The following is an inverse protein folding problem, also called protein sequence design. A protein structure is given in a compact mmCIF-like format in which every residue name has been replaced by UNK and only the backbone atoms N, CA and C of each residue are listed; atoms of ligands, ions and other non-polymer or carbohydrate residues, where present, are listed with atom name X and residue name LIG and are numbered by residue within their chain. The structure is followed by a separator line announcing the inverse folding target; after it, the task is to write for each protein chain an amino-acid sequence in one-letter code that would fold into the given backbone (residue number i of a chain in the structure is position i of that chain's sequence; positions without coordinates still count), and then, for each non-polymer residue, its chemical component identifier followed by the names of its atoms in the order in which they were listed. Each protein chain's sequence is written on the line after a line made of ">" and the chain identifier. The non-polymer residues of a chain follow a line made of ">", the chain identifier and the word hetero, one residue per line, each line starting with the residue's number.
data_IF_640397445316
#
_entry.id   IF_640397445316
#
_cell.length_a   1.000
_cell.length_b   1.000
_cell.length_c   1.000
_cell.angle_alpha   90.00
_cell.angle_beta   90.00
_cell.angle_gamma   90.00
#
_symmetry.space_group_name_H-M   'P 1'
#
loop_
_entity.id
_entity.type
_entity.pdbx_description
1 polymer ?
#
# COMPACT_ATOMS: atom_id res chain seq x y z
N UNK A 1 -15.82 3.56 -10.59
CA UNK A 1 -16.84 2.67 -10.49
C UNK A 1 -15.84 1.28 -9.64
N UNK A 2 -17.04 0.81 -8.73
CA UNK A 2 -16.93 -0.15 -7.73
C UNK A 2 -16.11 -1.37 -8.26
N UNK A 3 -16.77 -1.90 -9.44
CA UNK A 3 -16.04 -3.34 -10.04
C UNK A 3 -15.13 -2.74 -10.93
N UNK A 4 -14.54 -1.83 -11.42
CA UNK A 4 -13.15 -1.83 -11.97
C UNK A 4 -12.17 -1.64 -10.81
N UNK A 5 -12.43 -1.45 -9.30
CA UNK A 5 -11.40 -1.79 -8.55
C UNK A 5 -11.41 -2.70 -8.10
N UNK A 6 -11.85 -3.49 -7.86
CA UNK A 6 -12.22 -4.89 -7.43
C UNK A 6 -11.53 -5.87 -8.28
N UNK A 7 -11.74 -5.66 -9.86
CA UNK A 7 -10.91 -6.07 -11.11
C UNK A 7 -9.74 -6.23 -11.17
N UNK A 8 -9.43 -4.52 -10.76
CA UNK A 8 -7.46 -4.64 -10.52
C UNK A 8 -7.11 -5.71 -9.56
N UNK A 9 -7.85 -4.97 -8.04
CA UNK A 9 -7.02 -5.69 -6.88
C UNK A 9 -7.20 -7.06 -6.88
N UNK A 10 -8.05 -8.28 -7.38
CA UNK A 10 -7.97 -9.65 -8.23
C UNK A 10 -7.00 -9.90 -9.08
N UNK A 11 -7.00 -8.61 -10.08
CA UNK A 11 -5.31 -8.86 -11.11
C UNK A 11 -4.17 -8.56 -10.33
N UNK A 12 -3.75 -7.80 -9.12
CA UNK A 12 -2.78 -7.48 -8.75
C UNK A 12 -2.44 -8.54 -7.52
N UNK A 13 -3.30 -9.24 -6.92
CA UNK A 13 -3.20 -10.55 -6.03
C UNK A 13 -2.72 -11.52 -7.05
N UNK A 14 -3.31 -12.04 -8.01
CA UNK A 14 -3.23 -13.25 -9.01
C UNK A 14 -1.45 -12.70 -9.38
N UNK A 15 -0.99 -12.00 -9.75
CA UNK A 15 0.09 -11.50 -10.37
C UNK A 15 1.46 -12.00 -9.00
N UNK A 16 0.92 -11.06 -8.23
CA UNK A 16 1.98 -11.15 -6.95
C UNK A 16 1.73 -12.78 -6.14
N UNK A 17 0.45 -13.58 -6.80
CA UNK A 17 0.54 -15.19 -6.63
C UNK A 17 1.01 -15.99 -7.18
N UNK A 18 1.45 -15.42 -8.59
CA UNK A 18 2.35 -16.30 -9.70
C UNK A 18 3.85 -15.83 -9.23
N UNK A 19 4.22 -15.28 -8.34
CA UNK A 19 5.46 -14.65 -7.94
C UNK A 19 6.72 -13.46 -8.86
N UNK A 20 5.36 -12.60 -9.31
CA UNK A 20 5.92 -11.75 -9.63
C UNK A 20 5.74 -10.43 -8.76
N UNK A 21 6.86 -9.64 -8.96
CA UNK A 21 7.23 -8.10 -7.76
C UNK A 21 6.21 -7.23 -8.22
N UNK A 22 5.16 -6.79 -7.54
CA UNK A 22 4.39 -5.35 -7.93
C UNK A 22 5.01 -4.41 -6.72
N UNK A 23 4.63 -3.17 -7.89
CA UNK A 23 5.08 -2.14 -7.03
C UNK A 23 3.51 -1.39 -7.55
N UNK A 24 3.03 -0.81 -5.89
CA UNK A 24 1.65 -0.70 -5.43
C UNK A 24 1.66 1.04 -5.20
N UNK A 25 1.47 2.16 -6.40
CA UNK A 25 1.40 3.90 -5.45
C UNK A 25 -0.09 3.87 -5.41
N UNK A 26 -0.74 3.98 -4.33
CA UNK A 26 -1.53 4.57 -4.00
C UNK A 26 -2.20 5.36 -3.00
N UNK A 27 -3.43 6.43 -3.13
CA UNK A 27 -3.61 7.26 -1.88
C UNK A 27 -4.35 6.71 -1.17
N UNK A 28 -5.50 5.10 -1.54
CA UNK A 28 -5.95 4.86 -0.67
C UNK A 28 -5.36 3.80 0.57
N UNK A 29 -5.02 4.32 1.30
CA UNK A 29 -4.77 3.05 2.50
C UNK A 29 -5.18 2.26 3.64
N UNK A 30 -6.22 1.66 2.85
CA UNK A 30 -6.99 0.42 2.48
C UNK A 30 -6.67 -0.53 1.43
N UNK A 31 -6.67 -0.19 0.34
CA UNK A 31 -5.91 -0.57 -0.65
C UNK A 31 -4.04 -1.14 -0.42
N UNK A 32 -3.26 -0.32 0.38
CA UNK A 32 -2.14 -0.77 0.88
C UNK A 32 -2.29 -1.72 1.98
N UNK A 33 -2.94 -1.48 2.65
CA UNK A 33 -3.11 -2.32 3.90
C UNK A 33 -3.60 -3.74 3.58
N UNK A 34 -4.77 -3.88 2.75
CA UNK A 34 -4.98 -5.37 2.10
C UNK A 34 -4.05 -6.45 1.10
N UNK A 35 -3.45 -5.19 0.32
CA UNK A 35 -3.03 -5.75 -1.38
C UNK A 35 -1.08 -5.62 -0.99
N UNK A 36 -0.63 -5.41 0.06
CA UNK A 36 0.95 -4.82 0.09
C UNK A 36 1.59 -6.13 1.31
N UNK A 37 2.78 -6.59 1.14
CA UNK A 37 3.24 -7.07 1.77
C UNK A 37 4.27 -6.01 2.91
N UNK A 38 4.83 -5.23 2.53
CA UNK A 38 5.91 -4.00 2.48
C UNK A 38 5.26 -2.73 2.11
N UNK A 39 5.00 -1.71 2.82
CA UNK A 39 5.11 -0.21 2.39
C UNK A 39 6.12 0.81 2.90
N UNK A 40 6.39 1.86 2.03
CA UNK A 40 7.10 2.77 1.82
C UNK A 40 6.65 3.96 2.16
N UNK A 41 6.93 4.79 2.78
CA UNK A 41 6.68 6.52 2.56
C UNK A 41 7.76 7.26 2.35
N UNK A 42 7.57 8.29 0.88
CA UNK A 42 8.60 9.28 0.58
C UNK A 42 7.73 10.61 1.17
N UNK A 43 8.64 11.34 1.30
CA UNK A 43 8.66 12.09 2.49
C UNK A 43 9.52 13.65 1.69
N UNK A 44 8.78 14.84 1.21
CA UNK A 44 10.36 15.72 0.43
C UNK A 44 11.09 14.54 -0.03
N UNK A 45 10.77 13.86 -1.06
CA UNK A 45 11.33 13.30 -1.92
C UNK A 45 12.93 12.50 -1.42
N UNK A 46 12.78 12.18 0.30
CA UNK A 46 13.35 11.03 0.84
C UNK A 46 12.47 10.01 1.54
N UNK A 47 12.77 9.13 1.55
CA UNK A 47 12.57 7.61 2.12
C UNK A 47 12.39 7.94 3.77
N UNK A 48 11.30 7.71 4.31
CA UNK A 48 11.11 8.45 4.99
C UNK A 48 10.43 7.00 6.22
N UNK A 49 9.71 6.16 5.71
CA UNK A 49 9.19 5.04 6.46
C UNK A 49 9.08 3.93 5.30
N UNK A 50 10.06 2.92 6.18
CA UNK A 50 9.38 1.35 5.52
C UNK A 50 9.73 -0.24 6.39
N UNK A 51 8.57 -0.67 6.43
CA UNK A 51 8.40 -1.51 7.43
C UNK A 51 7.35 -2.90 6.94
N UNK A 52 7.22 -3.77 7.10
CA UNK A 52 5.93 -4.43 6.30
C UNK A 52 4.99 -4.30 6.98
N UNK A 53 3.47 -4.60 5.99
CA UNK A 53 2.42 -4.06 6.13
C UNK A 53 1.81 -5.30 7.35
N UNK A 54 2.04 -6.15 7.38
CA UNK A 54 1.57 -6.58 9.00
C UNK A 54 1.44 -6.08 9.88
N UNK A 55 -0.04 -6.10 10.10
CA UNK A 55 -0.54 -5.48 11.87
C UNK A 55 -0.88 -4.12 11.39
N UNK A 56 -0.85 -3.61 10.21
CA UNK A 56 -1.15 -1.92 10.03
C UNK A 56 -2.21 -2.09 8.97
N UNK A 57 -3.03 -1.14 9.66
CA UNK A 57 -4.43 -0.77 9.04
C UNK A 57 -4.65 0.54 8.37
N UNK A 58 -5.89 0.70 7.84
CA UNK A 58 -6.11 1.69 6.91
C UNK A 58 -5.84 2.76 7.62
N UNK A 59 -6.45 3.20 8.86
CA UNK A 59 -6.34 4.34 9.66
C UNK A 59 -4.37 4.42 10.12
N UNK A 60 -3.62 3.34 10.85
CA UNK A 60 -2.52 3.47 11.32
C UNK A 60 -1.36 4.10 10.14
N UNK A 61 -2.04 3.90 8.92
CA UNK A 61 -1.28 3.86 7.55
C UNK A 61 -1.41 5.82 7.49
N UNK A 62 -2.04 6.11 7.60
CA UNK A 62 -2.51 7.15 7.34
C UNK A 62 -2.34 8.38 8.36
N UNK A 63 -2.06 7.65 9.66
CA UNK A 63 -1.67 8.31 10.99
C UNK A 63 0.20 8.32 10.29
N UNK A 64 0.23 7.62 10.23
CA UNK A 64 2.11 7.23 9.88
C UNK A 64 2.43 8.16 8.72
N UNK A 65 1.63 8.71 7.75
CA UNK A 65 1.91 8.92 6.36
C UNK A 65 2.26 10.52 7.01
N UNK A 66 0.71 10.69 8.14
CA UNK A 66 0.99 11.92 8.49
C UNK A 66 1.84 12.44 9.49
N UNK A 67 2.88 11.83 10.50
CA UNK A 67 3.50 11.66 11.03
C UNK A 67 5.21 12.17 10.52
N UNK A 68 5.20 11.39 9.47
CA UNK A 68 6.64 11.12 9.34
C UNK A 68 6.67 11.69 7.36
N UNK A 69 5.49 12.20 7.12
CA UNK A 69 5.53 13.90 5.96
C UNK A 69 5.44 15.45 5.87
N UNK A 70 5.71 15.59 7.59
CA UNK A 70 5.35 16.96 8.41
C UNK A 70 6.21 17.25 8.16
#
# INVERSE_FOLDING_TARGET
>A
DRSAAETLDALLHDTQAAGRTVLLATHQFEQAAQLTQRVIILGKGVLVYDAPTAGLDAASLAELFVQTTQ
#
